data_IF_980265585661
#
_entry.id   IF_980265585661
#
_cell.length_a   1.000
_cell.length_b   1.000
_cell.length_c   1.000
_cell.angle_alpha   90.00
_cell.angle_beta   90.00
_cell.angle_gamma   90.00
#
_symmetry.space_group_name_H-M   'P 1'
#
loop_
_entity.id
_entity.type
_entity.pdbx_description
1 polymer ?
#
# COMPACT_ATOMS: atom_id res chain seq x y z
N UNK A 1 8.44 -17.55 40.60
CA UNK A 1 9.21 -16.35 39.95
C UNK A 1 7.72 -16.46 38.72
N UNK A 2 7.21 -15.16 39.06
CA UNK A 2 5.69 -14.41 38.59
C UNK A 2 5.51 -14.79 37.54
N UNK A 3 4.94 -15.78 36.88
CA UNK A 3 3.55 -15.95 35.57
C UNK A 3 2.43 -14.89 35.79
N UNK A 4 3.22 -13.80 35.52
CA UNK A 4 2.07 -12.46 35.79
C UNK A 4 2.40 -11.45 34.39
N UNK A 5 1.28 -11.62 33.52
CA UNK A 5 1.25 -10.52 32.18
C UNK A 5 2.03 -9.28 32.59
N UNK A 6 3.00 -9.25 32.18
CA UNK A 6 4.04 -7.64 31.99
C UNK A 6 3.11 -6.19 30.59
N UNK A 7 2.88 -5.36 30.53
CA UNK A 7 2.96 -4.48 29.79
C UNK A 7 3.39 -4.31 28.45
N UNK A 8 4.87 -4.68 28.46
CA UNK A 8 5.57 -5.09 27.68
C UNK A 8 5.32 -6.66 26.44
N UNK A 9 4.71 -7.33 27.33
CA UNK A 9 4.55 -8.22 26.85
C UNK A 9 3.03 -8.14 26.04
N UNK A 10 2.13 -7.36 26.36
CA UNK A 10 1.50 -6.95 25.99
C UNK A 10 1.60 -5.93 24.63
N UNK A 11 2.36 -5.08 24.51
CA UNK A 11 2.83 -4.41 23.45
C UNK A 11 3.26 -5.22 22.08
N UNK A 12 4.01 -6.34 22.74
CA UNK A 12 4.73 -7.66 21.99
C UNK A 12 3.75 -8.02 21.22
N UNK A 13 2.54 -8.61 21.69
CA UNK A 13 1.19 -8.77 20.92
C UNK A 13 0.46 -8.59 20.08
N UNK A 14 0.80 -6.77 20.52
CA UNK A 14 0.03 -6.39 19.62
C UNK A 14 0.94 -5.99 18.26
N UNK A 15 1.62 -5.75 18.64
CA UNK A 15 2.73 -5.48 17.44
C UNK A 15 2.59 -7.33 16.10
N UNK A 16 2.92 -7.97 16.76
CA UNK A 16 2.81 -8.94 16.36
C UNK A 16 1.71 -9.50 15.31
N UNK A 17 0.27 -9.45 16.43
CA UNK A 17 -1.07 -9.12 15.98
C UNK A 17 -1.13 -8.32 14.59
N UNK A 18 -0.67 -6.94 14.58
CA UNK A 18 -0.64 -5.86 13.55
C UNK A 18 0.02 -6.27 12.41
N UNK A 19 1.32 -7.03 12.59
CA UNK A 19 2.09 -7.01 11.75
C UNK A 19 1.42 -8.91 11.00
N UNK A 20 0.93 -9.53 11.64
CA UNK A 20 0.38 -10.60 11.51
C UNK A 20 -1.21 -10.51 10.41
N UNK A 21 -1.86 -9.22 10.67
CA UNK A 21 -2.75 -8.62 10.13
C UNK A 21 -2.82 -8.17 8.95
N UNK A 22 -1.99 -7.10 8.87
CA UNK A 22 -1.48 -6.50 7.40
C UNK A 22 -0.62 -7.14 6.46
N UNK A 23 0.01 -8.59 6.77
CA UNK A 23 0.12 -9.48 6.41
C UNK A 23 -0.73 -10.37 5.89
N UNK A 24 -1.70 -10.58 6.08
CA UNK A 24 -3.03 -11.47 5.79
C UNK A 24 -3.90 -10.60 4.83
N UNK A 25 -4.05 -9.47 5.07
CA UNK A 25 -4.41 -8.00 4.35
C UNK A 25 -3.86 -8.28 2.94
N UNK A 26 -2.58 -8.42 3.08
CA UNK A 26 -1.83 -8.34 1.56
C UNK A 26 -2.30 -9.69 0.83
N UNK A 27 -1.99 -10.92 1.52
CA UNK A 27 -2.54 -11.93 1.14
C UNK A 27 -3.40 -11.83 -0.01
N UNK A 28 -4.92 -11.22 0.78
CA UNK A 28 -6.07 -11.19 0.34
C UNK A 28 -6.30 -10.29 -1.07
N UNK A 29 -5.33 -9.12 -0.95
CA UNK A 29 -5.51 -7.87 -1.92
C UNK A 29 -4.46 -8.57 -3.23
N UNK A 30 -3.64 -9.66 -3.07
CA UNK A 30 -2.65 -10.30 -4.02
C UNK A 30 -1.45 -9.01 -4.10
N UNK A 31 -1.17 -8.58 -3.11
CA UNK A 31 -0.13 -7.80 -3.14
C UNK A 31 1.57 -8.88 -3.17
N UNK A 32 2.30 -8.49 -4.00
CA UNK A 32 3.36 -9.13 -3.70
C UNK A 32 4.52 -8.39 -2.29
N UNK A 33 5.24 -9.35 -2.37
CA UNK A 33 6.08 -8.88 -0.99
C UNK A 33 7.01 -7.30 -1.77
N UNK A 34 7.70 -7.57 -2.36
CA UNK A 34 8.28 -6.52 -3.06
C UNK A 34 7.58 -5.31 -3.36
N UNK A 35 6.29 -5.02 -3.32
CA UNK A 35 5.39 -3.52 -2.90
C UNK A 35 5.17 -2.91 -1.60
N UNK A 36 6.08 -3.43 -0.68
CA UNK A 36 6.61 -3.13 0.29
C UNK A 36 8.66 -2.28 0.46
N UNK A 37 8.86 -2.68 -0.42
CA UNK A 37 10.00 -1.82 -0.65
C UNK A 37 10.30 -1.13 -1.91
N UNK A 38 9.66 -1.39 -3.35
CA UNK A 38 9.72 -0.42 -4.49
C UNK A 38 9.02 0.80 -4.79
N UNK A 39 8.99 1.48 -5.14
CA UNK A 39 8.18 3.00 -5.66
C UNK A 39 7.03 2.23 -6.65
N UNK A 40 6.48 1.22 -6.31
CA UNK A 40 4.99 0.34 -6.72
C UNK A 40 4.00 1.02 -6.42
N UNK A 41 3.26 1.39 -7.43
CA UNK A 41 1.60 2.36 -7.41
C UNK A 41 0.36 0.88 -7.32
N UNK A 42 -0.77 1.58 -6.81
CA UNK A 42 -1.51 0.44 -6.23
C UNK A 42 -2.20 0.61 -7.93
N UNK A 43 -2.30 -1.16 -7.52
CA UNK A 43 -3.45 -1.42 -8.79
C UNK A 43 -5.04 -0.44 -8.77
N UNK A 44 -5.58 -0.12 -7.90
CA UNK A 44 -6.49 0.45 -7.73
C UNK A 44 -6.69 1.98 -8.06
N UNK A 45 -5.44 2.53 -8.06
CA UNK A 45 -5.49 3.87 -8.37
C UNK A 45 -5.38 4.07 -9.83
N UNK A 46 -6.25 5.21 -10.48
CA UNK A 46 -6.34 5.42 -11.84
C UNK A 46 -4.87 6.46 -12.15
N UNK A 47 -4.05 5.52 -12.80
CA UNK A 47 -2.89 6.54 -13.57
C UNK A 47 -3.40 6.87 -14.78
N UNK A 48 -3.98 7.95 -15.32
CA UNK A 48 -4.65 8.16 -16.39
C UNK A 48 -6.00 8.80 -16.98
N UNK A 49 -5.67 8.89 -17.76
CA UNK A 49 -7.43 9.78 -18.13
C UNK A 49 -8.61 8.09 -17.85
N UNK A 50 -9.51 8.80 -17.34
CA UNK A 50 -10.72 7.67 -16.94
C UNK A 50 -11.14 6.89 -17.60
N UNK A 51 -10.64 5.22 -17.92
CA UNK A 51 -11.18 4.21 -18.75
C UNK A 51 -12.68 4.64 -19.30
N UNK A 52 -12.94 4.65 -20.33
CA UNK A 52 -14.36 4.96 -20.94
C UNK A 52 -15.36 3.98 -20.17
N UNK A 53 -17.05 4.25 -19.76
CA UNK A 53 -17.80 3.53 -19.29
C UNK A 53 -17.99 2.48 -19.50
N UNK A 54 -17.94 1.66 -20.19
CA UNK A 54 -17.54 0.04 -20.83
C UNK A 54 -16.71 -0.91 -20.06
N UNK A 55 -17.08 -1.74 -19.46
CA UNK A 55 -17.26 -2.79 -19.35
C UNK A 55 -16.18 -3.61 -17.88
N UNK A 56 -15.71 -2.78 -17.34
CA UNK A 56 -14.81 -3.14 -16.31
C UNK A 56 -15.31 -2.54 -15.32
N UNK A 57 -15.64 -1.73 -15.14
CA UNK A 57 -16.08 -0.90 -13.31
C UNK A 57 -16.71 -2.22 -12.09
N UNK A 58 -16.89 -3.13 -12.11
CA UNK A 58 -17.28 -4.10 -11.66
C UNK A 58 -17.03 -5.70 -11.04
N UNK A 59 -15.71 -5.86 -11.18
CA UNK A 59 -15.38 -6.96 -10.53
C UNK A 59 -15.98 -7.03 -9.39
N UNK A 60 -16.64 -7.51 -8.74
CA UNK A 60 -16.77 -7.25 -7.04
C UNK A 60 -15.84 -8.02 -6.48
N UNK A 61 -14.80 -7.32 -5.66
CA UNK A 61 -13.82 -7.85 -4.77
C UNK A 61 -14.52 -8.63 -3.92
N UNK A 62 -13.82 -9.59 -4.18
CA UNK A 62 -14.10 -10.82 -3.35
C UNK A 62 -13.53 -11.36 -2.07
N UNK A 63 -13.10 -10.06 -1.58
CA UNK A 63 -12.28 -10.13 0.39
C UNK A 63 -13.15 -9.78 1.12
N UNK A 64 -12.77 -9.50 1.95
CA UNK A 64 -13.99 -9.05 3.24
C UNK A 64 -13.75 -6.97 3.02
N UNK A 65 -15.05 -6.49 3.27
CA UNK A 65 -15.36 -5.11 2.85
C UNK A 65 -14.48 -4.41 3.66
N UNK A 66 -13.83 -4.62 4.63
CA UNK A 66 -12.95 -3.60 5.38
C UNK A 66 -11.50 -3.53 4.14
N UNK A 67 -11.03 -4.36 3.05
CA UNK A 67 -10.40 -4.16 2.44
C UNK A 67 -10.82 -3.98 0.93
N UNK A 68 -12.41 -3.86 0.82
CA UNK A 68 -12.43 -3.44 -0.77
C UNK A 68 -12.12 -1.61 -0.83
N UNK A 69 -11.59 -1.32 -1.84
CA UNK A 69 -11.09 0.05 -2.44
C UNK A 69 -11.64 1.07 -2.48
N UNK A 70 -11.64 1.81 -1.43
CA UNK A 70 -12.62 3.32 -1.10
C UNK A 70 -12.73 3.73 -2.63
N UNK A 71 -13.95 5.34 -2.57
CA UNK A 71 -13.80 5.64 -3.92
C UNK A 71 -12.22 6.63 -4.13
N UNK A 72 -11.82 7.37 -3.36
CA UNK A 72 -10.78 8.15 -3.18
C UNK A 72 -9.22 7.45 -3.40
N UNK A 73 -9.07 6.41 -3.03
CA UNK A 73 -8.16 5.07 -3.82
C UNK A 73 -7.94 5.09 -4.88
N UNK A 74 -9.75 4.55 -5.74
CA UNK A 74 -9.70 4.22 -7.08
C UNK A 74 -9.39 6.06 -8.02
N UNK A 75 -9.84 7.00 -7.14
CA UNK A 75 -9.15 8.67 -7.70
C UNK A 75 -8.02 8.95 -8.29
N UNK A 76 -7.04 8.84 -6.89
CA UNK A 76 -5.89 9.21 -6.54
C UNK A 76 -4.49 7.96 -6.80
N UNK A 77 -3.46 8.17 -7.48
CA UNK A 77 -2.21 7.77 -7.43
C UNK A 77 -2.06 7.35 -6.08
N UNK A 78 -1.53 6.02 -5.62
CA UNK A 78 -0.96 5.85 -4.10
C UNK A 78 -0.18 5.06 -3.99
N UNK A 79 0.70 4.72 -3.37
CA UNK A 79 1.22 3.61 -2.70
C UNK A 79 0.68 2.17 -2.50
N UNK A 80 1.07 1.14 -2.84
CA UNK A 80 0.06 -0.04 -2.07
C UNK A 80 0.13 -0.64 -0.88
N UNK A 81 1.22 -0.32 -0.16
CA UNK A 81 1.24 -0.49 1.58
C UNK A 81 -0.07 0.35 2.15
N UNK A 82 -0.98 1.41 1.37
CA UNK A 82 -1.57 1.88 1.99
C UNK A 82 -3.27 1.13 2.20
N UNK A 83 -2.81 0.54 1.42
CA UNK A 83 -4.25 -0.69 1.45
C UNK A 83 -4.58 -2.05 2.32
N UNK A 84 -3.29 -1.93 3.00
CA UNK A 84 -3.19 -2.72 4.25
C UNK A 84 -4.07 -2.45 5.05
N UNK A 85 -4.56 -1.37 5.29
CA UNK A 85 -5.54 -0.74 6.32
C UNK A 85 -6.92 -1.42 6.45
N UNK A 86 -7.07 -1.99 7.53
CA UNK A 86 -8.70 -2.27 7.22
C UNK A 86 -9.67 -1.22 7.40
N UNK A 87 -9.06 -0.79 7.85
CA UNK A 87 -9.95 1.05 8.35
C UNK A 87 -10.12 1.53 6.94
N UNK A 88 -11.10 2.03 6.33
CA UNK A 88 -11.57 2.75 4.90
C UNK A 88 -11.22 4.57 5.80
N UNK A 89 -11.68 4.95 6.38
CA UNK A 89 -11.26 6.44 6.96
C UNK A 89 -9.93 6.84 7.07
N UNK A 90 -9.35 5.70 7.55
CA UNK A 90 -7.79 6.17 8.05
C UNK A 90 -7.00 6.24 6.34
N UNK A 91 -7.39 5.28 5.74
CA UNK A 91 -7.02 5.19 4.51
C UNK A 91 -7.15 6.14 3.84
N UNK A 92 -8.82 7.00 3.90
CA UNK A 92 -9.29 7.87 3.21
C UNK A 92 -8.58 9.66 3.93
N UNK A 93 -7.90 9.13 4.88
CA UNK A 93 -7.21 10.83 5.59
C UNK A 93 -5.90 10.70 4.99
N UNK A 94 -5.43 9.52 4.73
CA UNK A 94 -3.71 9.48 4.46
C UNK A 94 -3.48 9.94 2.86
N UNK A 95 -4.40 9.76 2.17
CA UNK A 95 -4.43 9.40 0.64
C UNK A 95 -3.76 10.92 0.58
N UNK A 96 -5.02 12.24 0.79
CA UNK A 96 -4.16 13.13 0.45
C UNK A 96 -3.06 14.15 1.02
N UNK A 97 -2.86 13.35 2.20
CA UNK A 97 -1.75 13.92 2.24
C UNK A 97 -0.56 13.27 2.30
N UNK A 98 -0.30 12.32 1.81
CA UNK A 98 0.73 11.59 1.23
C UNK A 98 0.77 12.46 -0.32
N UNK A 99 -0.10 11.91 -1.12
CA UNK A 99 -0.46 12.81 -2.29
C UNK A 99 0.04 14.23 -2.44
N UNK A 100 -0.44 14.59 -1.52
CA UNK A 100 0.16 16.53 -1.51
C UNK A 100 1.50 16.31 -1.24
N UNK A 101 2.25 15.63 -0.28
CA UNK A 101 3.56 15.18 0.23
C UNK A 101 4.43 15.14 -0.78
N UNK A 102 4.01 14.55 -1.74
CA UNK A 102 5.00 13.89 -2.94
C UNK A 102 4.75 14.65 -3.95
N UNK A 103 4.30 15.84 -3.90
CA UNK A 103 4.14 16.91 -4.55
C UNK A 103 4.76 18.25 -4.31
N UNK A 104 5.59 18.05 -3.02
CA UNK A 104 5.86 19.21 -2.34
C UNK A 104 6.94 18.82 -2.09
N UNK A 105 7.56 17.76 -2.05
CA UNK A 105 9.35 17.45 -1.77
C UNK A 105 10.22 17.05 -3.03
N UNK A 106 10.45 17.27 -3.95
CA UNK A 106 10.99 16.56 -5.30
C UNK A 106 12.94 16.70 -4.34
N UNK A 107 13.49 16.95 -3.56
CA UNK A 107 14.53 16.87 -2.85
C UNK A 107 14.80 15.91 -1.97
N UNK A 108 14.08 15.70 -1.16
CA UNK A 108 14.54 14.39 0.05
C UNK A 108 13.60 13.78 -0.36
N UNK A 109 13.06 13.41 -0.82
CA UNK A 109 12.18 11.74 -0.84
C UNK A 109 13.17 10.97 -1.77
N UNK A 110 13.83 11.43 -2.54
CA UNK A 110 14.47 10.81 -3.60
C UNK A 110 16.20 9.75 -2.57
N UNK A 111 16.52 11.37 -1.63
CA UNK A 111 17.64 10.57 -1.32
C UNK A 111 17.80 9.56 0.06
N UNK A 112 15.79 9.76 0.13
CA UNK A 112 15.66 8.67 1.46
C UNK A 112 15.58 7.10 1.17
N UNK A 113 15.08 6.97 -0.54
CA UNK A 113 14.92 5.51 -0.49
C UNK A 113 16.34 5.02 -2.03
N UNK A 114 16.99 5.98 -2.63
CA UNK A 114 17.97 5.62 -3.50
C UNK A 114 18.93 4.85 -3.49
N UNK A 115 19.79 4.91 -1.68
CA UNK A 115 20.40 4.26 -1.19
C UNK A 115 20.31 2.93 -0.72
N UNK A 116 19.79 2.17 -0.57
CA UNK A 116 19.84 0.54 -1.33
C UNK A 116 20.37 -0.25 -2.06
N UNK A 117 21.12 -0.55 -2.37
CA UNK A 117 21.66 -1.70 -2.85
C UNK A 117 22.91 -2.54 -2.36
N UNK A 118 22.81 -4.13 -1.99
CA UNK A 118 23.94 -4.56 -3.38
C UNK A 118 23.39 -5.98 -3.89
N UNK A 119 23.70 -6.14 -4.69
CA UNK A 119 22.61 -7.43 -5.69
C UNK A 119 22.09 -7.56 -6.62
N UNK A 120 20.70 -7.15 -6.88
CA UNK A 120 20.04 -7.70 -8.65
C UNK A 120 18.64 -6.55 -7.92
N UNK A 121 18.43 -5.67 -8.12
CA UNK A 121 17.59 -5.58 -9.39
C UNK A 121 15.98 -4.97 -8.98
N UNK A 122 15.64 -3.76 -8.71
CA UNK A 122 14.24 -3.50 -9.24
C UNK A 122 14.16 -3.42 -10.86
N UNK A 123 13.84 -4.54 -11.52
CA UNK A 123 14.07 -4.64 -12.95
C UNK A 123 12.32 -4.33 -13.58
N UNK A 124 12.07 -2.94 -13.23
CA UNK A 124 11.00 -2.01 -14.16
C UNK A 124 11.74 -2.59 -15.44
N UNK A 125 10.79 -3.64 -16.37
CA UNK A 125 10.84 -3.55 -17.77
C UNK A 125 10.62 -2.12 -18.42
N UNK A 126 11.51 -1.60 -19.19
CA UNK A 126 11.48 -0.53 -20.39
C UNK A 126 10.22 -1.51 -21.22
N UNK A 127 8.94 -0.80 -21.38
CA UNK A 127 8.53 -1.08 -22.08
C UNK A 127 8.59 -0.16 -23.29
N UNK A 128 8.88 -0.37 -24.28
CA UNK A 128 9.53 0.23 -25.26
C UNK A 128 8.96 1.60 -25.97
N UNK A 129 9.69 2.57 -26.89
CA UNK A 129 9.49 2.70 -27.99
C UNK A 129 10.14 2.52 -28.97
N UNK A 130 9.34 1.80 -29.94
CA UNK A 130 10.09 1.88 -31.34
C UNK A 130 10.31 2.99 -31.78
#
# INVERSE_FOLDING_TARGET
MLNRPNTDQLTRLIKLNTINALTANASILNLPVDWLVCNAMSPFGLVGPPPSPTTEEARPFAGPASLVPTVLQRRIPHRPWTNLFPLARMRNSWLPAIHVSSFLAEDEEVQLWTTWRPGLGCLGRSVGSA
#
